data_IF_317415025914
#
_entry.id   IF_317415025914
#
_cell.length_a   1.000
_cell.length_b   1.000
_cell.length_c   1.000
_cell.angle_alpha   90.00
_cell.angle_beta   90.00
_cell.angle_gamma   90.00
#
_symmetry.space_group_name_H-M   'P 1'
#
loop_
_entity.id
_entity.type
_entity.pdbx_description
1 polymer ?
#
# COMPACT_ATOMS: atom_id res chain seq x y z
N UNK A 1 8.06 0.66 -4.21
CA UNK A 1 7.19 0.20 -3.48
C UNK A 1 6.96 -1.41 -3.35
N UNK A 2 6.96 -1.92 -2.62
CA UNK A 2 6.69 -3.67 -1.84
C UNK A 2 6.24 -3.82 -3.22
N UNK A 3 4.73 -3.56 -3.67
CA UNK A 3 3.74 -3.96 -4.21
C UNK A 3 4.23 -3.98 -5.85
N UNK A 4 5.67 -3.56 -6.25
CA UNK A 4 5.74 -3.32 -7.63
C UNK A 4 7.08 -4.21 -7.96
N UNK A 5 7.43 -4.67 -6.81
CA UNK A 5 8.37 -5.84 -6.65
C UNK A 5 7.59 -7.02 -6.55
N UNK A 6 6.83 -7.07 -6.26
CA UNK A 6 5.34 -8.08 -6.36
C UNK A 6 5.18 -7.96 -7.84
N UNK A 7 4.83 -7.75 -8.60
CA UNK A 7 4.71 -7.35 -10.06
C UNK A 7 2.90 -6.64 -9.77
N UNK A 8 2.29 -6.21 -8.50
CA UNK A 8 1.45 -5.61 -8.77
C UNK A 8 1.48 -3.78 -9.43
N UNK A 9 0.85 -3.77 -10.12
CA UNK A 9 0.67 -2.25 -10.82
C UNK A 9 0.29 -1.39 -9.45
N UNK A 10 0.81 -0.38 -9.36
CA UNK A 10 0.44 0.47 -8.23
C UNK A 10 0.26 1.79 -9.44
N UNK A 11 -1.02 2.33 -8.99
CA UNK A 11 -1.55 3.87 -9.71
C UNK A 11 -0.55 4.74 -8.90
N UNK A 12 -0.47 6.19 -9.79
CA UNK A 12 -0.09 7.33 -9.32
C UNK A 12 -0.82 7.99 -8.24
N UNK A 13 -2.13 7.85 -8.10
CA UNK A 13 -3.02 7.63 -7.00
C UNK A 13 -2.45 7.17 -5.79
N UNK A 14 -2.37 5.22 -6.02
CA UNK A 14 -2.11 4.91 -4.67
C UNK A 14 -0.95 5.08 -4.34
N UNK A 15 0.21 5.58 -5.08
CA UNK A 15 1.47 6.03 -4.78
C UNK A 15 1.77 7.37 -4.00
N UNK A 16 1.30 8.27 -4.17
CA UNK A 16 0.63 9.55 -3.86
C UNK A 16 0.14 9.09 -2.38
N UNK A 17 -1.10 8.46 -2.17
CA UNK A 17 -1.73 8.45 -1.09
C UNK A 17 -0.60 7.56 0.16
N UNK A 18 0.50 6.80 -0.62
CA UNK A 18 1.64 6.11 0.19
C UNK A 18 2.32 6.86 1.30
N UNK A 19 3.12 8.01 -0.13
CA UNK A 19 4.05 9.08 0.02
C UNK A 19 3.30 9.84 0.75
N UNK A 20 2.08 10.36 1.02
CA UNK A 20 1.33 11.19 1.90
C UNK A 20 1.14 10.99 3.23
N UNK A 21 1.14 9.61 3.44
CA UNK A 21 0.87 8.96 4.92
C UNK A 21 1.93 9.59 6.21
N UNK A 22 1.81 10.11 6.90
CA UNK A 22 1.87 10.56 7.78
C UNK A 22 2.09 10.14 9.65
N UNK A 23 0.85 9.28 9.33
CA UNK A 23 0.80 8.65 9.93
C UNK A 23 1.52 7.18 10.13
N UNK A 24 2.61 7.00 10.80
CA UNK A 24 3.59 5.16 11.07
C UNK A 24 2.86 4.22 11.28
N UNK A 25 1.38 4.48 11.93
CA UNK A 25 0.64 3.38 12.22
C UNK A 25 0.12 2.81 11.47
N UNK A 26 -0.67 3.72 10.56
CA UNK A 26 -1.48 3.23 9.78
C UNK A 26 -0.43 2.68 8.65
N UNK A 27 0.67 3.65 8.32
CA UNK A 27 1.63 2.88 7.30
C UNK A 27 1.99 1.63 7.51
N UNK A 28 2.18 0.99 8.74
CA UNK A 28 2.99 0.42 9.06
C UNK A 28 1.61 -1.20 8.69
N UNK A 29 0.59 -0.91 9.35
CA UNK A 29 -0.50 -1.91 8.68
C UNK A 29 -0.43 -2.04 7.35
N UNK A 30 -0.39 -0.72 6.70
CA UNK A 30 -0.46 -0.87 4.43
C UNK A 30 0.78 -1.52 4.90
N UNK A 31 1.78 -1.75 5.01
CA UNK A 31 3.26 -2.87 5.01
C UNK A 31 2.74 -3.79 5.21
N UNK A 32 1.81 -3.93 6.44
CA UNK A 32 1.99 -5.64 6.74
C UNK A 32 0.97 -6.36 5.60
N UNK A 33 0.04 -5.41 5.25
CA UNK A 33 -0.66 -5.96 4.01
C UNK A 33 0.01 -6.34 2.71
N UNK A 34 1.01 -5.31 2.54
CA UNK A 34 1.40 -5.27 1.11
C UNK A 34 2.07 -6.50 0.57
N UNK A 35 2.15 -7.48 1.52
CA UNK A 35 3.18 -9.05 1.70
C UNK A 35 1.96 -9.80 1.33
N UNK A 36 0.09 -9.42 1.62
CA UNK A 36 -0.58 -10.71 1.08
C UNK A 36 -1.61 -9.92 -0.31
N UNK A 37 -1.72 -8.82 -0.42
CA UNK A 37 -2.39 -7.87 -1.39
C UNK A 37 -2.80 -9.22 -2.67
N UNK A 38 -3.41 -8.69 -3.36
CA UNK A 38 -3.70 -9.21 -4.75
C UNK A 38 -3.69 -7.61 -5.47
N UNK A 39 -3.90 -6.59 -5.23
CA UNK A 39 -4.24 -5.66 -5.88
C UNK A 39 -3.95 -4.31 -4.91
N UNK A 40 -3.18 -3.04 -5.59
CA UNK A 40 -2.49 -2.04 -4.76
C UNK A 40 -3.96 -1.29 -4.04
N UNK A 41 -4.67 -1.43 -4.07
CA UNK A 41 -6.12 -1.01 -3.59
C UNK A 41 -6.59 -1.77 -1.99
N UNK A 42 -6.05 -2.31 -1.79
CA UNK A 42 -6.36 -3.60 -0.55
C UNK A 42 -5.36 -3.14 0.45
N UNK A 43 -4.25 -2.27 0.24
CA UNK A 43 -3.23 -1.55 1.32
C UNK A 43 -4.51 -0.94 1.86
N UNK A 44 -5.53 0.01 1.52
CA UNK A 44 -6.60 0.81 1.50
C UNK A 44 -7.80 0.47 2.40
N UNK A 45 -8.30 -0.86 2.34
CA UNK A 45 -9.13 -1.15 3.47
C UNK A 45 -9.17 -1.24 5.01
N UNK A 46 -10.10 -0.73 5.02
CA UNK A 46 -10.24 -1.05 6.72
C UNK A 46 -10.35 -2.57 7.04
N UNK A 47 -10.28 -3.25 8.00
CA UNK A 47 -10.50 -3.99 8.70
C UNK A 47 -11.96 -4.62 8.90
#
# INVERSE_FOLDING_TARGET
MVLERRGLAVSPAARARVTACTDLTTLAGRLGRAWTAGVADELFTRP
#
